data_IF_703053929032
#
_entry.id   IF_703053929032
#
_cell.length_a   1.000
_cell.length_b   1.000
_cell.length_c   1.000
_cell.angle_alpha   90.00
_cell.angle_beta   90.00
_cell.angle_gamma   90.00
#
_symmetry.space_group_name_H-M   'P 1'
#
loop_
_entity.id
_entity.type
_entity.pdbx_description
1 polymer ?
#
# COMPACT_ATOMS: atom_id res chain seq x y z
N UNK A 1 0.54 1.18 8.48
CA UNK A 1 0.99 0.84 7.19
C UNK A 1 2.43 0.24 7.46
N UNK A 2 3.04 0.25 6.61
CA UNK A 2 4.49 0.06 6.70
C UNK A 2 5.18 0.07 5.22
N UNK A 3 6.96 0.58 5.08
CA UNK A 3 7.58 0.01 4.02
C UNK A 3 8.23 -0.85 3.69
N UNK A 4 8.38 -1.72 3.00
CA UNK A 4 9.26 -3.19 3.05
C UNK A 4 10.20 -2.87 1.74
N UNK A 5 11.61 -2.85 2.27
CA UNK A 5 12.69 -2.92 1.32
C UNK A 5 13.39 -3.76 1.40
N UNK A 6 14.31 -4.14 0.01
CA UNK A 6 15.08 -4.91 0.46
C UNK A 6 14.88 -6.55 -0.11
N UNK A 7 13.06 -6.15 -0.85
CA UNK A 7 12.63 -7.93 -0.92
C UNK A 7 12.84 -7.96 -2.65
N UNK A 8 13.15 -9.35 -2.88
CA UNK A 8 13.79 -9.87 -3.60
C UNK A 8 13.07 -9.70 -5.20
N UNK A 9 13.36 -9.08 -6.27
CA UNK A 9 12.41 -8.65 -7.20
C UNK A 9 12.15 -10.41 -8.23
N UNK A 10 12.17 -11.13 -8.03
CA UNK A 10 12.01 -12.27 -8.49
C UNK A 10 11.26 -13.31 -7.48
N UNK A 11 10.48 -12.92 -6.13
CA UNK A 11 9.38 -13.39 -5.67
C UNK A 11 8.05 -13.15 -6.75
N UNK A 12 7.35 -14.31 -6.92
CA UNK A 12 5.88 -14.35 -7.64
C UNK A 12 5.07 -12.90 -6.72
N UNK A 13 4.90 -13.05 -6.01
CA UNK A 13 3.90 -11.91 -5.06
C UNK A 13 4.56 -10.45 -5.76
N UNK A 14 5.64 -10.39 -6.52
CA UNK A 14 6.38 -8.99 -6.77
C UNK A 14 5.79 -8.61 -7.91
N UNK A 15 5.63 -9.28 -9.10
CA UNK A 15 5.22 -8.94 -10.46
C UNK A 15 3.59 -10.03 -10.89
N UNK A 16 3.29 -11.22 -9.70
CA UNK A 16 2.03 -12.10 -10.59
C UNK A 16 0.89 -11.47 -9.31
N UNK A 17 0.04 -10.80 -10.01
CA UNK A 17 -1.19 -10.34 -8.94
C UNK A 17 -1.82 -12.03 -8.38
N UNK A 18 -2.34 -12.75 -8.97
CA UNK A 18 -2.42 -14.64 -8.34
C UNK A 18 -1.55 -14.63 -7.11
N UNK A 19 -0.60 -14.66 -7.69
CA UNK A 19 0.30 -14.76 -6.11
C UNK A 19 0.35 -13.83 -4.99
N UNK A 20 0.16 -12.43 -5.53
CA UNK A 20 0.19 -11.55 -4.72
C UNK A 20 -1.19 -11.64 -3.87
N UNK A 21 -2.27 -11.66 -4.40
CA UNK A 21 -4.00 -12.33 -3.92
C UNK A 21 -4.03 -13.10 -3.08
N UNK A 22 -2.90 -14.31 -3.15
CA UNK A 22 -3.18 -15.45 -2.94
C UNK A 22 -2.70 -15.08 -1.10
N UNK A 23 -1.57 -14.34 -1.30
CA UNK A 23 -0.48 -13.75 0.05
C UNK A 23 -1.39 -12.95 1.14
N UNK A 24 -2.09 -11.77 0.30
CA UNK A 24 -2.80 -11.30 0.86
C UNK A 24 -4.31 -11.80 1.71
N UNK A 25 -4.50 -12.79 0.97
CA UNK A 25 -5.94 -13.61 1.51
C UNK A 25 -5.35 -14.18 2.50
N UNK A 26 -3.90 -15.05 2.43
CA UNK A 26 -4.04 -15.43 3.38
C UNK A 26 -3.17 -15.14 5.22
N UNK A 27 -3.02 -14.11 4.89
CA UNK A 27 -2.57 -13.19 5.54
C UNK A 27 -3.92 -12.19 6.56
N UNK A 28 -4.81 -12.24 5.35
CA UNK A 28 -6.33 -11.53 5.83
C UNK A 28 -6.84 -13.08 6.65
N UNK A 29 -7.18 -14.25 6.41
CA UNK A 29 -7.52 -15.68 6.93
C UNK A 29 -6.57 -15.48 8.38
N UNK A 30 -5.20 -15.44 8.48
CA UNK A 30 -4.24 -15.46 9.92
C UNK A 30 -4.85 -14.87 10.85
N UNK A 31 -5.28 -13.32 10.16
CA UNK A 31 -5.78 -12.27 11.15
C UNK A 31 -6.91 -12.48 11.43
N UNK A 32 -7.35 -13.35 11.40
CA UNK A 32 -8.93 -13.75 11.78
C UNK A 32 -10.04 -12.33 10.96
N UNK A 33 -9.54 -11.98 10.08
CA UNK A 33 -10.47 -11.14 9.45
C UNK A 33 -11.44 -11.47 8.59
N UNK A 34 -12.10 -10.66 8.03
CA UNK A 34 -13.18 -11.17 7.05
C UNK A 34 -12.69 -10.22 5.51
N UNK A 35 -12.84 -10.92 4.24
CA UNK A 35 -12.91 -10.40 3.10
C UNK A 35 -14.56 -10.22 2.57
N UNK A 36 -14.78 -8.83 2.20
CA UNK A 36 -15.77 -8.59 1.47
C UNK A 36 -15.98 -8.48 -0.31
N UNK A 37 -14.34 -8.22 -0.41
CA UNK A 37 -13.82 -8.16 -1.77
C UNK A 37 -12.58 -7.53 -2.28
N UNK A 38 -12.06 -7.92 -3.17
CA UNK A 38 -10.73 -7.85 -3.89
C UNK A 38 -10.64 -7.21 -5.01
N UNK A 39 -9.50 -6.23 -5.24
CA UNK A 39 -8.86 -6.08 -6.53
C UNK A 39 -7.78 -6.25 -6.58
N UNK A 40 -7.05 -6.43 -7.83
CA UNK A 40 -5.30 -6.69 -8.40
C UNK A 40 -4.92 -6.82 -9.47
N UNK A 41 -4.18 -5.44 -9.39
CA UNK A 41 -3.95 -5.23 -10.64
C UNK A 41 -2.28 -5.18 -11.41
N UNK A 42 -1.96 -5.92 -12.21
CA UNK A 42 -0.46 -5.30 -12.84
C UNK A 42 -0.09 -4.31 -13.56
N UNK A 43 0.41 -3.92 -13.72
CA UNK A 43 1.29 -2.33 -14.00
C UNK A 43 2.04 -3.54 -15.32
N UNK A 44 2.32 -2.81 -16.26
CA UNK A 44 2.98 -2.95 -17.46
C UNK A 44 4.60 -3.26 -17.19
N UNK A 45 5.25 -4.04 -18.19
CA UNK A 45 6.78 -3.95 -17.46
C UNK A 45 7.48 -3.06 -17.19
N UNK A 46 8.60 -2.68 -16.00
CA UNK A 46 9.16 -3.67 -15.35
C UNK A 46 7.71 -4.71 -14.75
N UNK A 47 6.80 -4.26 -14.34
CA UNK A 47 5.67 -3.95 -13.77
C UNK A 47 5.24 -4.77 -12.35
N UNK A 48 5.33 -3.54 -11.51
CA UNK A 48 4.91 -4.41 -10.24
C UNK A 48 3.08 -4.63 -9.94
N UNK A 49 2.94 -4.76 -9.27
CA UNK A 49 0.91 -5.31 -8.97
C UNK A 49 0.39 -4.07 -7.65
N UNK A 50 -0.37 -3.71 -7.88
CA UNK A 50 -1.37 -3.05 -6.81
C UNK A 50 -2.47 -4.01 -6.46
N UNK A 51 -2.95 -3.91 -5.24
CA UNK A 51 -4.30 -4.84 -4.62
C UNK A 51 -4.58 -4.20 -3.90
N UNK A 52 -5.52 -4.43 -3.37
CA UNK A 52 -6.62 -4.13 -2.55
C UNK A 52 -7.41 -5.25 -1.56
N UNK A 53 -7.53 -5.76 -0.31
CA UNK A 53 -8.82 -6.05 -0.34
C UNK A 53 -9.49 -5.78 1.19
N UNK A 54 -10.38 -5.76 0.22
CA UNK A 54 -11.77 -5.05 1.42
C UNK A 54 -12.30 -6.01 2.21
N UNK A 55 -11.73 -5.38 4.04
CA UNK A 55 -12.73 -5.88 4.82
C UNK A 55 -13.98 -5.88 5.37
N UNK A 56 -14.71 -6.21 5.85
CA UNK A 56 -15.95 -5.88 6.53
C UNK A 56 -16.11 -4.55 6.81
N UNK A 57 -14.89 -4.13 7.81
CA UNK A 57 -14.62 -2.80 8.35
C UNK A 57 -13.57 -1.78 8.30
N UNK A 58 -12.83 -2.37 7.17
CA UNK A 58 -11.75 -2.18 7.01
C UNK A 58 -10.67 -2.30 5.45
N UNK A 59 -9.89 -2.36 5.30
CA UNK A 59 -8.64 -2.51 4.38
C UNK A 59 -7.41 -3.17 4.37
N UNK A 60 -6.42 -3.92 3.41
CA UNK A 60 -5.27 -4.04 3.30
C UNK A 60 -5.39 -3.44 1.91
N UNK A 61 -4.40 -3.05 1.99
CA UNK A 61 -3.75 -2.07 0.68
C UNK A 61 -2.39 -2.35 0.59
N UNK A 62 -2.09 -2.79 -0.88
CA UNK A 62 -0.53 -3.10 -1.23
C UNK A 62 0.00 -2.56 -2.66
N UNK A 63 0.76 -2.17 -3.09
CA UNK A 63 1.90 -2.26 -3.67
C UNK A 63 3.08 -1.99 -3.78
N UNK A 64 3.19 -3.49 -5.04
CA UNK A 64 5.10 -3.85 -5.13
C UNK A 64 5.49 -2.84 -6.36
N UNK A 65 6.78 -2.86 -6.10
CA UNK A 65 7.90 -2.09 -6.70
C UNK A 65 9.19 -2.79 -7.21
N UNK A 66 8.92 -3.86 -7.73
CA UNK A 66 10.07 -4.96 -8.30
C UNK A 66 11.34 -4.41 -8.90
N UNK A 67 11.30 -3.26 -9.08
CA UNK A 67 12.49 -2.50 -9.90
C UNK A 67 13.29 -1.86 -8.51
N UNK A 68 12.23 -1.74 -7.32
CA UNK A 68 13.48 -0.88 -6.02
C UNK A 68 13.77 -2.02 -5.23
N UNK A 69 13.36 -3.33 -5.37
CA UNK A 69 12.83 -4.28 -4.32
C UNK A 69 12.18 -3.47 -3.47
N UNK A 70 11.21 -2.83 -3.35
CA UNK A 70 10.23 -2.32 -2.48
C UNK A 70 8.35 -2.67 -2.35
N UNK A 71 7.92 -2.77 -1.32
CA UNK A 71 6.63 -3.18 -1.24
C UNK A 71 5.78 -1.76 -0.07
N UNK A 72 5.41 -1.23 -0.56
CA UNK A 72 4.21 -0.28 0.55
C UNK A 72 2.77 -1.14 0.60
N UNK A 73 2.27 -1.03 2.07
CA UNK A 73 0.96 -1.80 2.74
C UNK A 73 0.82 -1.02 3.42
N UNK A 74 -0.43 -0.89 3.52
CA UNK A 74 -1.44 0.01 4.51
C UNK A 74 -2.49 -0.94 5.08
N UNK A 75 -2.65 -1.05 6.03
CA UNK A 75 -3.66 -2.45 7.04
C UNK A 75 -4.17 -1.25 7.87
N UNK A 76 -5.02 -1.02 7.74
CA UNK A 76 -6.00 0.14 8.12
C UNK A 76 -7.44 -1.29 9.16
N UNK A 77 -7.71 -1.08 10.46
CA UNK A 77 -8.57 -2.21 11.20
C UNK A 77 -9.51 -0.94 11.98
N UNK A 78 -11.08 -1.36 11.58
CA UNK A 78 -11.69 -0.52 12.94
C UNK A 78 -11.69 -1.48 13.84
N UNK A 79 -11.64 -0.18 14.97
CA UNK A 79 -11.67 -0.50 16.56
C UNK A 79 -12.85 -0.80 17.28
N UNK A 80 -13.96 -0.07 16.67
CA UNK A 80 -15.23 0.25 16.71
C UNK A 80 -15.79 -0.84 17.95
N UNK A 81 -15.90 -1.20 19.31
CA UNK A 81 -16.80 -2.15 19.43
C UNK A 81 -15.54 -3.42 20.16
N UNK A 82 -14.32 -3.32 19.38
CA UNK A 82 -13.46 -4.42 19.66
C UNK A 82 -11.96 -3.57 19.45
N UNK A 83 -10.49 -4.22 20.27
CA UNK A 83 -9.86 -4.11 19.55
C UNK A 83 -8.68 -4.89 19.06
N UNK A 84 -8.92 -4.59 17.31
CA UNK A 84 -8.48 -5.17 16.15
C UNK A 84 -7.04 -4.86 16.29
N UNK A 85 -6.03 -4.79 17.07
CA UNK A 85 -5.07 -4.24 16.87
C UNK A 85 -3.99 -5.47 16.55
N UNK A 86 -3.77 -6.34 17.63
CA UNK A 86 -3.07 -7.49 17.52
C UNK A 86 -3.49 -8.08 15.98
N UNK A 87 -4.50 -8.07 15.64
CA UNK A 87 -4.82 -8.71 14.20
C UNK A 87 -4.46 -8.37 13.03
N UNK A 88 -4.72 -6.77 13.28
CA UNK A 88 -3.83 -5.94 11.82
C UNK A 88 -2.10 -6.23 12.78
N UNK A 89 -1.32 -6.01 13.42
CA UNK A 89 0.03 -7.03 13.32
C UNK A 89 0.25 -8.02 12.91
N UNK A 90 -0.71 -9.33 13.38
CA UNK A 90 -0.42 -10.65 12.53
C UNK A 90 -0.48 -10.46 11.50
N UNK A 91 -1.06 -9.92 10.36
CA UNK A 91 -1.64 -9.69 9.10
C UNK A 91 -0.71 -9.07 8.32
N UNK A 92 0.24 -7.85 9.04
CA UNK A 92 1.02 -7.31 9.00
C UNK A 92 2.19 -8.39 9.19
N UNK A 93 2.48 -9.22 9.82
CA UNK A 93 3.26 -10.20 10.40
C UNK A 93 3.49 -11.38 9.05
N UNK A 94 2.74 -11.55 8.62
CA UNK A 94 2.40 -12.64 7.55
C UNK A 94 2.65 -12.35 6.61
N UNK A 95 2.44 -10.83 6.26
CA UNK A 95 3.11 -10.02 4.88
C UNK A 95 4.57 -9.90 4.95
N UNK A 96 4.94 -9.76 5.77
CA UNK A 96 6.22 -9.44 5.92
C UNK A 96 7.32 -10.18 5.66
N UNK A 97 6.79 -11.38 6.39
CA UNK A 97 7.33 -12.95 5.82
C UNK A 97 7.22 -13.01 5.05
N UNK A 98 6.18 -13.26 4.42
CA UNK A 98 5.78 -13.61 2.39
C UNK A 98 7.16 -12.56 1.50
N UNK A 99 7.45 -11.50 1.64
CA UNK A 99 7.99 -10.43 1.31
C UNK A 99 9.46 -10.93 1.48
N UNK A 100 9.63 -11.30 2.94
CA UNK A 100 10.79 -11.29 3.57
C UNK A 100 11.93 -10.05 3.48
N UNK A 101 11.34 -9.09 3.47
CA UNK A 101 12.43 -7.81 3.25
C UNK A 101 13.50 -7.71 3.95
N UNK A 102 14.49 -7.25 3.62
CA UNK A 102 16.04 -6.33 4.38
C UNK A 102 15.80 -6.01 5.24
N UNK A 103 14.70 -4.62 5.29
CA UNK A 103 14.15 -3.68 6.01
C UNK A 103 12.89 -3.68 6.03
N UNK A 104 12.31 -3.21 7.36
CA UNK A 104 10.83 -2.42 7.53
C UNK A 104 11.18 -1.36 8.21
N UNK A 105 9.82 -0.12 7.45
CA UNK A 105 9.77 0.55 8.22
C UNK A 105 8.29 0.76 8.55
N UNK A 106 7.93 0.53 9.69
CA UNK A 106 6.72 0.47 10.42
C UNK A 106 6.04 1.66 10.91
N UNK A 107 5.00 2.21 10.43
CA UNK A 107 4.33 3.44 10.99
C UNK A 107 2.55 3.01 11.62
N UNK A 108 2.81 3.32 12.81
CA UNK A 108 1.36 3.23 13.41
C UNK A 108 0.18 4.20 13.17
N UNK A 109 -0.60 4.60 12.21
CA UNK A 109 -1.74 5.68 12.93
C UNK A 109 -2.58 5.32 13.31
N UNK A 110 -3.31 5.92 14.35
CA UNK A 110 -4.70 6.32 14.60
C UNK A 110 -5.75 6.96 14.10
N UNK A 111 -6.42 6.34 13.60
CA UNK A 111 -7.64 7.42 12.63
C UNK A 111 -9.11 7.13 13.17
N UNK A 112 -10.13 7.63 13.09
CA UNK A 112 -11.52 7.44 13.22
C UNK A 112 -11.53 7.45 14.92
N UNK A 113 -11.22 8.05 15.65
CA UNK A 113 -11.70 8.49 16.85
C UNK A 113 -12.78 8.98 17.12
N UNK A 114 -13.93 8.58 17.12
CA UNK A 114 -14.77 8.94 17.16
C UNK A 114 -15.03 9.92 18.54
N UNK A 115 -14.12 10.98 18.78
CA UNK A 115 -14.47 12.36 19.83
C UNK A 115 -16.32 12.22 20.43
N UNK A 116 -16.24 12.55 21.23
CA UNK A 116 -17.77 12.67 21.44
C UNK A 116 -18.20 13.62 20.95
N UNK A 117 -19.32 12.92 20.01
CA UNK A 117 -20.28 14.20 19.08
C UNK A 117 -21.06 14.60 20.05
N UNK A 118 -20.64 15.33 21.42
CA UNK A 118 -21.57 15.49 22.00
C UNK A 118 -20.61 16.42 22.78
N UNK A 119 -19.88 17.80 22.36
CA UNK A 119 -20.25 18.79 22.44
C UNK A 119 -19.35 20.14 21.17
N UNK A 120 -20.47 20.31 20.22
CA UNK A 120 -19.98 21.54 19.60
C UNK A 120 -19.64 23.09 20.52
N UNK A 121 -18.13 23.03 20.85
CA UNK A 121 -17.35 24.10 21.25
C UNK A 121 -16.69 24.37 20.24
N UNK A 122 -16.98 25.34 19.07
CA UNK A 122 -15.67 25.97 18.23
C UNK A 122 -14.64 26.04 19.01
N UNK A 123 -13.44 25.65 18.68
CA UNK A 123 -12.37 26.37 18.27
C UNK A 123 -11.00 25.81 17.34
N UNK A 124 -11.21 26.01 16.12
CA UNK A 124 -10.10 26.01 15.26
C UNK A 124 -8.79 25.87 16.04
N UNK A 125 -7.68 24.86 16.31
CA UNK A 125 -6.58 24.99 15.56
C UNK A 125 -5.86 23.74 15.11
N UNK A 126 -6.05 24.01 13.37
CA UNK A 126 -5.15 23.48 12.50
C UNK A 126 -3.91 23.40 13.00
N UNK A 127 -3.44 22.91 13.88
CA UNK A 127 -1.93 22.85 14.40
C UNK A 127 -1.25 22.66 12.69
N UNK A 128 -0.51 23.41 12.14
CA UNK A 128 0.00 23.48 10.86
C UNK A 128 1.19 22.22 11.14
N UNK A 129 0.88 21.68 10.63
CA UNK A 129 1.94 20.05 10.31
C UNK A 129 3.14 20.65 10.00
N UNK A 130 4.04 21.00 10.44
CA UNK A 130 5.62 21.56 9.80
C UNK A 130 6.09 20.73 8.37
N UNK A 131 6.26 21.02 8.16
CA UNK A 131 6.86 20.89 6.21
C UNK A 131 8.27 20.50 6.50
N UNK A 132 8.71 19.46 7.14
CA UNK A 132 9.86 18.52 7.90
C UNK A 132 9.56 17.15 7.03
N UNK A 133 8.24 16.35 6.31
CA UNK A 133 8.09 15.41 6.19
C UNK A 133 8.00 15.37 4.12
N UNK A 134 8.56 16.24 3.95
CA UNK A 134 8.68 16.67 1.95
C UNK A 134 10.10 15.83 1.71
N UNK A 135 10.46 14.79 2.43
CA UNK A 135 11.42 13.64 1.61
C UNK A 135 10.74 12.24 1.26
N UNK A 136 9.70 12.35 0.32
CA UNK A 136 9.49 10.87 -0.92
C UNK A 136 9.27 11.43 -2.03
N UNK A 137 9.90 12.11 -2.37
CA UNK A 137 9.81 12.64 -4.09
C UNK A 137 10.92 11.77 -4.48
N UNK A 138 11.12 10.48 -4.54
CA UNK A 138 11.37 9.08 -4.69
C UNK A 138 10.45 8.16 -5.37
N UNK A 139 9.11 8.13 -5.15
CA UNK A 139 8.08 8.10 -6.14
C UNK A 139 7.36 8.96 -6.93
N UNK A 140 7.63 9.33 -6.58
CA UNK A 140 6.50 10.73 -7.75
C UNK A 140 7.45 10.79 -9.35
N UNK A 141 8.72 10.73 -9.37
CA UNK A 141 9.13 10.77 -10.17
C UNK A 141 8.70 9.17 -11.82
N UNK A 142 8.51 8.22 -11.25
CA UNK A 142 8.56 7.04 -11.69
C UNK A 142 7.15 7.10 -12.66
N UNK A 143 6.01 8.11 -11.76
CA UNK A 143 4.98 8.02 -12.89
C UNK A 143 4.53 8.66 -13.37
N UNK A 144 5.41 9.89 -14.21
CA UNK A 144 5.60 10.97 -14.72
C UNK A 144 5.95 10.61 -15.77
N UNK A 145 6.42 9.72 -16.17
CA UNK A 145 7.08 9.51 -17.99
C UNK A 145 6.19 8.81 -18.57
N UNK A 146 5.10 9.54 -19.53
CA UNK A 146 4.10 9.01 -20.04
C UNK A 146 5.43 8.86 -21.67
N UNK A 147 4.78 8.03 -22.28
CA UNK A 147 5.85 7.76 -23.34
C UNK A 147 5.88 9.39 -24.65
N UNK A 148 7.23 9.34 -24.43
CA UNK A 148 7.43 10.59 -25.59
C UNK A 148 7.15 10.32 -26.64
N UNK A 149 5.93 10.91 -27.17
CA UNK A 149 5.67 11.00 -29.05
C UNK A 149 7.01 11.50 -29.33
N UNK A 150 8.44 10.64 -30.13
CA UNK A 150 9.10 10.94 -30.84
C UNK A 150 8.33 11.21 -32.04
N UNK A 151 8.47 12.30 -33.05
CA UNK A 151 8.28 12.36 -34.23
C UNK A 151 8.89 11.70 -35.46
N UNK A 152 7.90 11.20 -35.89
CA UNK A 152 8.69 10.47 -37.36
C UNK A 152 9.41 11.78 -38.18
N UNK A 153 10.29 11.27 -38.83
CA UNK A 153 10.94 12.25 -39.50
C UNK A 153 10.24 12.26 -41.18
N UNK A 154 9.90 13.21 -42.22
CA UNK A 154 9.24 13.09 -43.46
C UNK A 154 9.89 12.67 -44.36
N UNK A 155 9.23 11.66 -44.96
CA UNK A 155 9.75 10.85 -46.20
C UNK A 155 9.12 12.19 -47.52
N UNK A 156 10.47 12.55 -47.90
CA UNK A 156 10.77 13.23 -49.52
C UNK A 156 10.80 12.30 -50.52
N UNK A 157 9.84 12.51 -51.38
CA UNK A 157 9.96 11.81 -52.26
C UNK A 157 10.93 12.51 -53.07
N UNK A 158 11.74 11.79 -54.18
CA UNK A 158 12.45 12.19 -55.42
C UNK A 158 12.46 10.33 -56.35
#
# INVERSE_FOLDING_TARGET
MADLRGCAANLPAMTEPDALRALCLRAVRDGALTPVGELFHRFGPPGGVTGVVLLAESHLAVHTWPELGAVTLDVYVCNYGADNSARAQGLLATLQQGFAPGQVLAHRVVRGEVGDLGDQGDQGNVDEVPAACAKTDLFSTALNQGPSTRGSPGCTKA
#
